data_IF_177018124683
#
_entry.id   IF_177018124683
#
_cell.length_a   1.000
_cell.length_b   1.000
_cell.length_c   1.000
_cell.angle_alpha   90.00
_cell.angle_beta   90.00
_cell.angle_gamma   90.00
#
_symmetry.space_group_name_H-M   'P 1'
#
loop_
_entity.id
_entity.type
_entity.pdbx_description
1 polymer ?
#
# COMPACT_ATOMS: atom_id res chain seq x y z
N UNK A 1 -9.92 13.91 -8.24
CA UNK A 1 -11.07 13.51 -8.37
C UNK A 1 -12.09 15.28 -7.90
N UNK A 2 -12.86 15.29 -8.32
CA UNK A 2 -13.97 16.43 -8.44
C UNK A 2 -14.34 16.62 -6.76
N UNK A 3 -14.61 14.79 -6.90
CA UNK A 3 -14.81 14.66 -5.20
C UNK A 3 -13.94 14.74 -4.27
N UNK A 4 -12.66 15.24 -4.37
CA UNK A 4 -11.82 15.39 -3.27
C UNK A 4 -12.40 16.21 -2.35
N UNK A 5 -12.71 16.25 -1.17
CA UNK A 5 -11.58 15.91 -0.17
C UNK A 5 -12.87 14.50 0.02
N UNK A 6 -13.88 14.51 -0.51
CA UNK A 6 -15.25 13.03 0.46
C UNK A 6 -14.63 12.00 -0.42
N UNK A 7 -13.99 11.80 -1.26
CA UNK A 7 -13.40 10.72 -1.59
C UNK A 7 -12.01 10.60 -1.56
N UNK A 8 -11.35 9.59 -1.33
CA UNK A 8 -9.97 9.32 -1.48
C UNK A 8 -9.59 9.98 -3.13
N UNK A 9 -7.73 10.17 -2.89
CA UNK A 9 -7.53 10.43 -4.58
C UNK A 9 -7.35 8.54 -4.59
N UNK A 10 -6.78 8.51 -5.87
CA UNK A 10 -6.34 7.19 -6.41
C UNK A 10 -4.86 7.39 -6.38
N UNK A 11 -4.37 6.21 -5.86
CA UNK A 11 -2.84 6.17 -6.13
C UNK A 11 -2.19 4.85 -6.44
N UNK A 12 -1.48 5.04 -7.37
CA UNK A 12 -0.32 3.84 -7.83
C UNK A 12 1.07 4.05 -7.94
N UNK A 13 1.60 2.80 -7.60
CA UNK A 13 3.26 2.69 -8.14
C UNK A 13 3.35 2.61 -9.56
N UNK A 14 4.23 4.05 -9.94
CA UNK A 14 4.20 3.76 -11.35
C UNK A 14 5.49 3.02 -12.11
N UNK A 15 6.34 2.68 -10.55
CA UNK A 15 7.29 1.91 -10.75
C UNK A 15 6.86 0.45 -10.55
N UNK A 16 7.25 -0.87 -11.13
CA UNK A 16 7.25 -2.15 -10.91
C UNK A 16 7.66 -2.13 -9.61
N UNK A 17 6.78 -3.19 -8.61
CA UNK A 17 7.04 -2.86 -6.91
C UNK A 17 6.38 -4.49 -6.95
N UNK A 18 7.89 -5.35 -6.08
CA UNK A 18 7.46 -6.63 -5.32
C UNK A 18 7.20 -6.01 -3.81
N UNK A 19 6.24 -6.22 -3.43
CA UNK A 19 5.90 -5.71 -2.18
C UNK A 19 4.29 -6.38 -1.24
N UNK A 20 4.57 -7.10 -0.24
CA UNK A 20 3.19 -7.87 0.44
C UNK A 20 1.46 -6.91 -0.11
N UNK A 21 1.56 -5.71 -0.08
CA UNK A 21 0.82 -4.86 -0.12
C UNK A 21 0.62 -4.44 -1.43
N UNK A 22 0.92 -4.32 -2.45
CA UNK A 22 1.13 -3.70 -4.27
C UNK A 22 0.69 -4.30 -4.62
N UNK A 23 -0.39 -4.14 -5.51
CA UNK A 23 -0.65 -5.27 -6.78
C UNK A 23 -0.15 -5.41 -8.00
N UNK A 24 0.05 -5.75 -9.28
CA UNK A 24 0.57 -6.17 -9.92
C UNK A 24 0.50 -4.93 -10.77
N UNK A 25 -0.32 -4.08 -11.09
CA UNK A 25 -0.94 -3.26 -11.59
C UNK A 25 -0.32 -1.57 -10.82
N UNK A 26 -0.09 -1.61 -9.95
CA UNK A 26 0.66 -1.10 -8.82
C UNK A 26 0.16 -0.43 -7.59
N UNK A 27 -1.28 -0.45 -7.73
CA UNK A 27 -2.26 0.10 -7.10
C UNK A 27 -2.11 -0.87 -5.40
N UNK A 28 -2.34 0.07 -4.34
CA UNK A 28 -1.88 -0.30 -3.21
C UNK A 28 -2.95 -0.56 -2.14
N UNK A 29 -2.95 -2.04 -1.04
CA UNK A 29 -4.23 -2.21 -0.55
C UNK A 29 -3.47 -1.20 0.75
N UNK A 30 -3.93 -0.71 1.09
CA UNK A 30 -4.06 0.54 1.96
C UNK A 30 -5.58 1.03 2.14
N UNK A 31 -6.14 0.33 4.15
CA UNK A 31 -7.41 0.73 4.77
C UNK A 31 -8.02 2.25 4.09
N UNK A 32 -6.68 2.84 4.23
CA UNK A 32 -7.17 5.03 4.44
C UNK A 32 -7.58 5.04 2.96
N UNK A 33 -7.38 4.99 2.03
CA UNK A 33 -7.36 4.82 0.64
C UNK A 33 -8.83 4.00 0.19
N UNK A 34 -9.52 3.58 1.28
CA UNK A 34 -10.34 2.57 0.99
C UNK A 34 -11.59 2.81 2.13
N UNK A 35 -12.25 1.79 2.84
CA UNK A 35 -13.51 2.09 3.82
C UNK A 35 -12.86 3.11 4.91
N UNK A 36 -11.77 3.55 5.28
CA UNK A 36 -11.15 4.13 6.45
C UNK A 36 -11.03 5.75 5.65
N UNK A 37 -11.25 5.93 4.66
CA UNK A 37 -10.93 7.55 4.18
C UNK A 37 -11.85 8.73 5.11
N UNK A 38 -11.14 9.53 5.26
CA UNK A 38 -11.68 10.35 6.25
C UNK A 38 -10.92 12.10 5.33
N UNK A 39 -12.08 12.70 5.02
CA UNK A 39 -11.96 14.26 4.85
C UNK A 39 -10.63 15.26 5.48
N UNK A 40 -10.03 14.46 6.37
CA UNK A 40 -9.05 15.25 7.16
C UNK A 40 -7.35 14.94 6.97
N UNK A 41 -7.86 13.79 5.92
CA UNK A 41 -6.34 13.35 5.49
C UNK A 41 -5.81 14.18 4.12
N UNK A 42 -4.90 14.48 4.09
CA UNK A 42 -4.58 15.16 2.92
C UNK A 42 -3.23 14.29 2.14
N UNK A 43 -2.71 14.65 1.06
CA UNK A 43 -1.90 14.24 0.54
C UNK A 43 -0.31 13.82 1.22
N UNK A 44 0.20 14.67 2.50
CA UNK A 44 1.30 14.50 2.97
C UNK A 44 0.64 13.07 4.15
N UNK A 45 -0.12 13.06 4.68
CA UNK A 45 -0.29 11.82 5.52
C UNK A 45 -1.24 10.96 4.95
N UNK A 46 -1.39 10.79 3.53
CA UNK A 46 -1.27 9.59 2.59
C UNK A 46 0.12 9.05 2.04
N UNK A 47 0.92 9.91 1.92
CA UNK A 47 2.70 9.67 1.58
C UNK A 47 3.18 8.70 2.50
N UNK A 48 2.83 9.87 4.02
CA UNK A 48 3.25 9.12 5.34
C UNK A 48 2.73 7.51 5.33
N UNK A 49 1.79 7.18 5.41
CA UNK A 49 1.15 5.90 5.78
C UNK A 49 1.47 4.96 4.48
N UNK A 50 1.98 5.29 3.20
CA UNK A 50 2.44 4.63 2.32
C UNK A 50 3.68 3.73 2.53
N UNK A 51 4.60 4.78 3.08
CA UNK A 51 5.77 5.35 3.70
C UNK A 51 6.07 4.35 5.01
N UNK A 52 4.75 4.30 5.98
CA UNK A 52 4.99 3.14 6.80
C UNK A 52 4.68 1.75 6.52
N UNK A 53 3.43 1.26 5.37
CA UNK A 53 3.18 0.47 4.75
C UNK A 53 4.11 0.01 4.14
N UNK A 54 5.43 0.10 3.57
CA UNK A 54 6.39 0.28 2.76
C UNK A 54 7.79 -0.33 4.15
N UNK A 55 7.48 0.04 4.63
CA UNK A 55 8.72 0.08 6.02
C UNK A 55 8.33 -0.90 6.66
N UNK A 56 6.82 -1.36 7.32
CA UNK A 56 6.46 -2.58 7.66
C UNK A 56 5.11 -2.84 6.91
N UNK A 57 5.15 -4.08 5.77
CA UNK A 57 4.47 -4.69 5.29
C UNK A 57 3.09 -5.59 6.27
N UNK A 58 1.98 -5.51 5.62
CA UNK A 58 1.12 -6.32 6.57
C UNK A 58 0.78 -7.46 5.66
N UNK A 59 1.37 -8.71 5.94
CA UNK A 59 1.23 -9.88 4.79
C UNK A 59 -0.01 -10.52 5.49
N UNK A 60 -1.13 -10.31 6.71
CA UNK A 60 -2.15 -11.18 6.99
C UNK A 60 -3.52 -10.65 6.02
N UNK A 61 -3.16 -9.12 5.23
CA UNK A 61 -3.59 -9.08 4.07
C UNK A 61 -3.43 -8.54 2.45
N UNK A 62 -2.66 -9.76 2.00
CA UNK A 62 -2.05 -9.46 0.83
C UNK A 62 -2.44 -9.43 -0.20
N UNK A 63 -1.85 -8.15 -1.09
CA UNK A 63 -2.24 -7.80 -2.23
C UNK A 63 -1.32 -8.45 -3.16
N UNK A 64 -0.27 -9.39 -2.94
CA UNK A 64 0.79 -9.83 -3.41
C UNK A 64 1.40 -11.08 -2.67
N UNK A 65 0.97 -12.21 -2.45
CA UNK A 65 0.60 -13.41 -1.50
C UNK A 65 1.95 -14.13 -1.70
N UNK A 66 2.86 -14.23 -2.73
CA UNK A 66 4.25 -14.16 -2.97
C UNK A 66 5.05 -13.85 -2.16
N UNK A 67 4.83 -12.44 -2.42
CA UNK A 67 5.67 -11.17 -1.34
C UNK A 67 5.80 -11.38 0.13
N UNK A 68 4.49 -11.87 0.57
CA UNK A 68 4.36 -11.87 1.64
C UNK A 68 4.57 -13.46 2.10
N UNK A 69 4.39 -14.61 1.75
CA UNK A 69 5.09 -15.47 1.77
C UNK A 69 6.69 -15.61 2.08
N UNK A 70 7.25 -14.98 1.16
CA UNK A 70 8.75 -14.57 0.86
C UNK A 70 9.19 -13.59 2.48
N UNK A 71 8.41 -12.60 2.71
CA UNK A 71 8.53 -11.97 3.66
C UNK A 71 8.27 -12.52 4.96
N UNK A 72 7.45 -13.45 5.27
CA UNK A 72 6.86 -13.82 6.16
C UNK A 72 8.08 -15.43 6.35
N UNK A 73 8.58 -16.09 5.38
CA UNK A 73 8.93 -17.42 5.25
C UNK A 73 10.80 -17.09 5.21
N UNK A 74 10.96 -16.29 4.56
CA UNK A 74 12.59 -16.20 4.25
C UNK A 74 12.77 -14.50 3.60
N UNK A 75 12.61 -13.94 4.99
CA UNK A 75 13.33 -12.31 4.98
C UNK A 75 14.63 -12.03 4.12
N UNK A 76 15.28 -12.72 3.89
CA UNK A 76 16.86 -12.89 3.30
C UNK A 76 16.28 -12.56 1.95
N UNK A 77 15.30 -13.83 1.44
CA UNK A 77 15.28 -13.80 -0.04
C UNK A 77 14.33 -12.59 -0.48
N UNK A 78 13.24 -12.16 0.15
CA UNK A 78 12.59 -10.81 -0.12
C UNK A 78 13.44 -9.83 -0.17
N UNK A 79 14.39 -9.57 0.64
CA UNK A 79 15.02 -8.35 0.78
C UNK A 79 16.29 -7.99 -0.38
N UNK A 80 16.44 -9.01 -1.06
CA UNK A 80 17.53 -9.44 -2.42
C UNK A 80 17.11 -8.50 -3.29
#
# INVERSE_FOLDING_TARGET
TEEYPNKPPTVRFVSKMFHPNVYADGSICLDILQNRWSPTYDVSSILTSIQSLLDEPNPNSPANSQAAQLYQENKREYEK
#
